data_IF_594334734833
#
_entry.id   IF_594334734833
#
_cell.length_a   1.000
_cell.length_b   1.000
_cell.length_c   1.000
_cell.angle_alpha   90.00
_cell.angle_beta   90.00
_cell.angle_gamma   90.00
#
_symmetry.space_group_name_H-M   'P 1'
#
loop_
_entity.id
_entity.type
_entity.pdbx_description
1 polymer ?
#
# COMPACT_ATOMS: atom_id res chain seq x y z
N UNK A 1 -0.58 -10.18 -10.29
CA UNK A 1 -2.19 -9.15 -9.87
C UNK A 1 -2.26 -8.60 -8.75
N UNK A 2 -2.00 -9.02 -7.26
CA UNK A 2 -2.14 -8.71 -6.57
C UNK A 2 -2.39 -7.38 -5.93
N UNK A 3 -1.06 -6.52 -6.71
CA UNK A 3 -1.33 -4.63 -6.26
C UNK A 3 -2.21 -4.44 -7.68
N UNK A 4 -2.81 -5.06 -8.49
CA UNK A 4 -3.89 -4.22 -9.18
C UNK A 4 -4.90 -3.77 -8.02
N UNK A 5 -5.62 -4.98 -7.45
CA UNK A 5 -6.82 -4.64 -6.54
C UNK A 5 -6.71 -3.37 -5.76
N UNK A 6 -5.82 -3.06 -4.37
CA UNK A 6 -5.53 -2.40 -3.99
C UNK A 6 -5.13 -0.79 -4.68
N UNK A 7 -4.52 -1.16 -6.48
CA UNK A 7 -4.76 0.12 -6.76
C UNK A 7 -5.50 0.57 -7.34
N UNK A 8 -6.04 -0.11 -7.72
CA UNK A 8 -7.59 0.28 -8.30
C UNK A 8 -8.59 0.55 -7.78
N UNK A 9 -8.68 0.11 -6.36
CA UNK A 9 -9.21 0.85 -4.50
C UNK A 9 -8.95 1.99 -5.21
N UNK A 10 -7.92 2.52 -5.03
CA UNK A 10 -6.99 4.12 -4.60
C UNK A 10 -7.88 4.76 -5.33
N UNK A 11 -7.16 4.13 -6.83
CA UNK A 11 -7.49 5.42 -8.15
C UNK A 11 -9.17 5.22 -8.17
N UNK A 12 -9.95 4.03 -7.99
CA UNK A 12 -11.63 4.40 -8.61
C UNK A 12 -12.10 5.12 -7.24
N UNK A 13 -11.46 5.26 -5.53
CA UNK A 13 -12.11 5.46 -4.40
C UNK A 13 -11.06 5.57 -3.69
N UNK A 14 -10.14 7.33 -3.74
CA UNK A 14 -9.52 7.92 -3.32
C UNK A 14 -10.39 8.35 -2.07
N UNK A 15 -11.20 9.31 -2.11
CA UNK A 15 -12.06 9.83 -1.24
C UNK A 15 -11.85 9.54 0.37
N UNK A 16 -11.88 8.27 0.86
CA UNK A 16 -11.33 8.07 2.66
C UNK A 16 -9.94 8.32 2.67
N UNK A 17 -9.05 7.88 1.56
CA UNK A 17 -7.49 8.55 1.70
C UNK A 17 -7.56 10.29 1.87
N UNK A 18 -7.91 10.39 1.16
CA UNK A 18 -8.40 11.90 1.00
C UNK A 18 -8.72 12.52 2.04
N UNK A 19 -9.68 12.28 2.23
CA UNK A 19 -10.25 12.94 3.65
C UNK A 19 -9.15 12.63 5.15
N UNK A 20 -8.77 11.60 5.01
CA UNK A 20 -7.64 11.07 6.12
C UNK A 20 -6.48 12.39 6.17
N UNK A 21 -6.22 12.81 5.51
CA UNK A 21 -5.07 14.15 4.69
C UNK A 21 -5.37 14.93 5.03
N UNK A 22 -4.57 15.89 5.30
CA UNK A 22 -4.54 17.04 5.51
C UNK A 22 -5.16 17.96 4.62
N UNK A 23 -6.22 18.98 4.71
CA UNK A 23 -7.25 19.47 3.44
C UNK A 23 -6.26 20.35 2.38
N UNK A 24 -4.92 20.18 2.93
CA UNK A 24 -3.81 21.19 1.60
C UNK A 24 -3.23 20.07 0.11
N UNK A 25 -3.54 18.63 0.86
CA UNK A 25 -3.09 17.71 -0.32
C UNK A 25 -4.43 17.30 -1.36
N UNK A 26 -4.63 17.91 -2.61
CA UNK A 26 -5.94 17.20 -3.32
C UNK A 26 -6.10 16.02 -3.76
N UNK A 27 -6.92 15.45 -4.17
CA UNK A 27 -6.98 14.02 -4.56
C UNK A 27 -5.92 13.66 -5.85
N UNK A 28 -5.75 14.39 -6.48
CA UNK A 28 -5.05 13.98 -7.72
C UNK A 28 -3.24 13.12 -7.16
N UNK A 29 -2.71 13.30 -6.29
CA UNK A 29 -1.50 12.50 -5.32
C UNK A 29 -1.96 11.08 -5.41
N UNK A 30 -3.47 10.74 -5.12
CA UNK A 30 -3.44 9.63 -4.59
C UNK A 30 -4.20 8.88 -5.24
N UNK A 31 -4.63 9.10 -6.88
CA UNK A 31 -5.24 8.36 -7.61
C UNK A 31 -3.70 8.37 -8.77
N UNK A 32 -2.95 8.83 -8.66
CA UNK A 32 -1.20 9.09 -9.48
C UNK A 32 -1.34 7.59 -8.33
N UNK A 33 -1.00 7.68 -7.46
CA UNK A 33 -0.59 6.48 -6.43
C UNK A 33 -1.61 5.47 -6.66
N UNK A 34 -2.59 5.11 -6.49
CA UNK A 34 -3.54 4.37 -7.41
C UNK A 34 -3.05 3.51 -8.65
N UNK A 35 -2.69 4.53 -9.36
CA UNK A 35 -2.14 3.95 -10.72
C UNK A 35 -0.87 3.19 -10.73
N UNK A 36 0.30 3.54 -9.86
CA UNK A 36 1.20 3.55 -9.61
C UNK A 36 1.30 1.75 -9.10
N UNK A 37 0.20 2.14 -7.72
CA UNK A 37 0.41 0.31 -7.47
C UNK A 37 -0.04 -0.20 -8.22
N UNK A 38 -1.39 -0.05 -9.07
CA UNK A 38 -1.81 -0.74 -9.86
C UNK A 38 -0.89 -1.85 -10.74
N UNK A 39 0.17 -0.74 -11.72
CA UNK A 39 0.61 -1.03 -12.69
C UNK A 39 1.99 -1.95 -11.80
N UNK A 40 2.64 -2.01 -10.52
CA UNK A 40 3.18 -2.78 -9.81
C UNK A 40 2.76 -4.48 -10.36
N UNK A 41 1.41 -4.66 -10.55
CA UNK A 41 1.18 -5.93 -10.71
C UNK A 41 1.35 -6.57 -12.26
N UNK A 42 1.06 -5.72 -13.42
CA UNK A 42 1.64 -6.34 -14.43
C UNK A 42 3.34 -6.29 -14.76
N UNK A 43 3.99 -5.13 -14.17
CA UNK A 43 5.12 -5.42 -14.51
C UNK A 43 6.39 -6.25 -13.40
N UNK A 44 6.01 -6.40 -12.07
CA UNK A 44 6.28 -7.55 -11.36
C UNK A 44 5.93 -9.03 -12.19
N UNK A 45 5.05 -9.19 -12.91
CA UNK A 45 4.44 -10.71 -13.67
C UNK A 45 5.69 -10.49 -15.15
N UNK A 46 5.65 -9.43 -15.63
CA UNK A 46 6.53 -9.15 -16.54
C UNK A 46 8.09 -10.03 -16.36
N UNK A 47 8.39 -9.11 -15.08
CA UNK A 47 9.83 -9.48 -14.11
C UNK A 47 9.93 -10.84 -14.08
N UNK A 48 9.24 -11.22 -13.61
CA UNK A 48 9.09 -12.36 -12.40
C UNK A 48 8.89 -13.81 -13.63
N UNK A 49 8.11 -13.71 -14.49
CA UNK A 49 7.56 -14.78 -14.72
C UNK A 49 7.96 -14.51 -16.10
N UNK A 50 7.63 -13.81 -17.36
CA UNK A 50 7.96 -13.66 -18.81
C UNK A 50 9.19 -13.66 -18.79
N UNK A 51 10.11 -12.70 -18.12
CA UNK A 51 11.39 -12.70 -18.40
C UNK A 51 12.22 -13.35 -17.01
N UNK A 52 11.97 -14.97 -16.76
CA UNK A 52 12.12 -15.80 -15.61
C UNK A 52 13.99 -15.49 -15.69
N UNK A 53 14.72 -15.99 -14.61
CA UNK A 53 16.38 -16.41 -14.77
C UNK A 53 17.16 -14.92 -15.84
N UNK A 54 16.66 -14.17 -16.61
CA UNK A 54 16.67 -13.09 -17.51
C UNK A 54 16.97 -11.96 -17.23
N UNK A 55 18.06 -11.22 -17.50
CA UNK A 55 18.49 -9.72 -17.14
C UNK A 55 17.65 -8.99 -17.90
N UNK A 56 16.72 -8.33 -17.67
CA UNK A 56 15.45 -7.26 -18.48
C UNK A 56 14.82 -6.04 -17.35
N UNK A 57 14.42 -4.84 -18.62
CA UNK A 57 14.69 -3.63 -18.26
C UNK A 57 12.96 -4.11 -17.42
N UNK A 58 12.09 -5.45 -17.52
CA UNK A 58 10.95 -5.37 -16.57
C UNK A 58 11.44 -5.60 -15.23
N UNK A 59 12.96 -6.48 -15.31
CA UNK A 59 12.90 -6.13 -13.61
C UNK A 59 13.76 -5.18 -12.92
N UNK A 60 14.28 -4.12 -13.85
CA UNK A 60 14.46 -2.60 -13.07
C UNK A 60 13.21 -1.77 -13.30
N UNK A 61 12.58 -1.71 -14.25
CA UNK A 61 11.10 -1.18 -14.13
C UNK A 61 10.21 -1.28 -12.82
N UNK A 62 10.29 -3.42 -12.46
CA UNK A 62 9.28 -3.37 -11.27
C UNK A 62 9.94 -2.95 -10.12
N UNK A 63 11.34 -3.08 -9.91
CA UNK A 63 12.04 -3.00 -8.77
C UNK A 63 11.98 -1.39 -8.31
N UNK A 64 11.99 -0.92 -9.08
CA UNK A 64 12.04 0.64 -9.05
C UNK A 64 10.72 1.10 -8.68
N UNK A 65 9.26 1.13 -9.44
CA UNK A 65 8.21 0.56 -8.84
C UNK A 65 7.99 0.08 -7.45
N UNK A 66 8.15 -0.31 -7.44
CA UNK A 66 7.74 -1.53 -5.92
C UNK A 66 8.49 -0.63 -5.09
N UNK A 67 10.05 -0.35 -5.37
CA UNK A 67 10.77 0.41 -3.95
C UNK A 67 9.81 1.74 -3.82
N UNK A 68 9.69 2.65 -4.86
CA UNK A 68 9.06 3.44 -4.46
C UNK A 68 7.87 3.43 -4.26
N UNK A 69 7.13 2.83 -4.39
CA UNK A 69 5.65 2.85 -3.93
C UNK A 69 5.38 2.29 -2.35
N UNK A 70 6.81 0.88 -2.27
CA UNK A 70 7.13 1.07 -0.83
C UNK A 70 7.56 2.11 0.04
N UNK A 71 8.17 2.74 -0.32
CA UNK A 71 8.56 4.67 0.29
C UNK A 71 7.27 5.02 0.49
N UNK A 72 6.48 5.30 -0.89
CA UNK A 72 5.61 6.24 -0.25
C UNK A 72 4.42 5.67 0.86
N UNK A 73 3.99 4.07 0.73
CA UNK A 73 3.10 3.53 1.33
C UNK A 73 4.18 3.69 3.02
N UNK A 74 5.41 3.61 3.14
CA UNK A 74 5.59 3.25 4.36
C UNK A 74 5.98 4.89 5.33
N UNK A 75 5.54 5.79 4.28
CA UNK A 75 6.18 7.65 4.68
C UNK A 75 4.69 7.88 5.62
N UNK A 76 3.25 7.23 4.42
CA UNK A 76 2.01 7.34 5.20
C UNK A 76 2.01 6.97 7.20
N UNK A 77 2.42 5.73 7.55
CA UNK A 77 3.10 5.28 9.06
C UNK A 77 3.30 6.55 9.71
N UNK A 78 4.22 7.35 9.04
CA UNK A 78 4.89 8.55 10.60
C UNK A 78 3.90 9.49 10.24
N UNK A 79 3.47 9.87 9.02
CA UNK A 79 2.33 11.04 9.13
C UNK A 79 1.53 10.93 10.17
N UNK A 80 0.68 9.45 9.96
CA UNK A 80 -0.32 9.22 10.97
C UNK A 80 0.01 9.06 12.13
N UNK A 81 1.52 8.82 12.24
CA UNK A 81 1.92 8.90 13.87
C UNK A 81 2.14 10.20 14.26
N UNK A 82 2.22 11.04 13.72
CA UNK A 82 2.90 12.50 13.88
C UNK A 82 1.66 13.67 14.11
N UNK A 83 -0.08 12.92 13.86
CA UNK A 83 -0.69 13.47 13.93
C UNK A 83 -1.35 14.60 12.27
N UNK A 84 -0.44 14.38 11.42
CA UNK A 84 -0.44 14.91 10.16
C UNK A 84 -1.60 13.98 8.88
N UNK A 85 -2.07 13.19 9.27
CA UNK A 85 -2.86 12.66 8.50
C UNK A 85 -3.62 11.52 9.73
N UNK A 86 -5.19 11.81 9.53
CA UNK A 86 -5.95 10.92 10.63
C UNK A 86 -6.00 9.78 10.31
N UNK A 87 -5.49 8.92 9.92
CA UNK A 87 -5.63 6.94 9.90
C UNK A 87 -6.31 6.79 11.32
N UNK A 88 -7.31 5.59 11.36
CA UNK A 88 -7.59 4.74 12.61
C UNK A 88 -6.54 4.29 12.78
N UNK A 89 -6.14 3.80 13.79
CA UNK A 89 -4.86 3.02 14.20
C UNK A 89 -4.56 1.64 13.64
N UNK A 90 -5.94 1.10 13.60
CA UNK A 90 -6.22 0.01 13.51
C UNK A 90 -5.65 0.20 11.57
N UNK A 91 -5.54 1.27 10.68
CA UNK A 91 -5.32 1.08 9.51
C UNK A 91 -3.40 1.21 9.32
N UNK A 92 -3.19 1.99 10.37
CA UNK A 92 -1.70 2.54 10.35
C UNK A 92 -1.44 0.94 11.26
N UNK A 93 -1.88 0.35 12.11
CA UNK A 93 -0.68 -1.10 12.73
C UNK A 93 -1.13 -2.09 11.42
N UNK A 94 -2.05 -2.28 10.76
CA UNK A 94 -2.08 -3.13 9.52
C UNK A 94 -0.94 -3.55 8.59
N UNK A 95 -0.79 -1.93 8.38
CA UNK A 95 -0.15 -1.49 7.30
C UNK A 95 1.54 -1.70 7.94
N UNK A 96 2.15 -0.81 9.21
CA UNK A 96 3.13 -1.37 9.49
C UNK A 96 3.78 -2.78 9.82
N UNK A 97 2.38 -3.70 10.26
CA UNK A 97 2.68 -5.77 10.31
C UNK A 97 2.84 -5.92 8.85
N UNK A 98 1.64 -5.58 8.01
CA UNK A 98 2.52 -5.82 6.69
C UNK A 98 3.76 -5.71 6.02
N UNK A 99 3.84 -4.59 5.95
CA UNK A 99 5.29 -3.94 5.66
C UNK A 99 6.84 -4.92 6.12
N UNK A 100 6.00 -5.06 7.58
CA UNK A 100 7.63 -5.90 8.16
C UNK A 100 7.09 -7.11 7.84
N UNK A 101 6.17 -7.98 7.70
CA UNK A 101 6.15 -9.41 7.54
C UNK A 101 6.71 -9.23 5.32
N UNK A 102 6.05 -8.62 4.88
CA UNK A 102 6.54 -8.67 3.73
C UNK A 102 8.24 -8.05 3.74
N UNK A 103 8.93 -7.48 4.05
CA UNK A 103 10.25 -7.44 3.85
C UNK A 103 11.03 -8.50 4.50
N UNK A 104 10.57 -9.38 5.73
CA UNK A 104 10.89 -10.70 5.78
C UNK A 104 10.92 -11.75 5.41
N UNK A 105 9.62 -11.98 4.66
CA UNK A 105 9.68 -12.93 3.81
C UNK A 105 10.70 -12.66 2.16
N UNK A 106 10.74 -11.09 2.07
CA UNK A 106 11.89 -10.57 0.72
C UNK A 106 13.11 -10.89 1.41
N UNK A 107 13.34 -10.79 2.91
CA UNK A 107 14.57 -11.41 3.50
C UNK A 107 15.23 -12.83 3.40
N UNK A 108 13.93 -13.35 3.81
CA UNK A 108 13.82 -14.65 3.89
C UNK A 108 14.42 -15.35 1.57
N UNK A 109 13.26 -14.82 1.11
CA UNK A 109 13.67 -15.25 -0.40
C UNK A 109 15.20 -14.94 -0.89
N UNK A 110 15.51 -13.70 -0.62
CA UNK A 110 17.04 -13.31 -0.81
C UNK A 110 18.24 -14.41 -0.58
N UNK A 111 17.93 -15.29 1.21
CA UNK A 111 18.86 -16.00 1.44
C UNK A 111 18.29 -17.07 0.94
N UNK A 112 17.41 -17.55 0.63
CA UNK A 112 17.19 -18.84 0.05
C UNK A 112 17.80 -18.92 -1.37
N UNK A 113 17.98 -18.19 -2.04
CA UNK A 113 18.23 -17.64 -4.16
C UNK A 113 20.10 -17.85 -3.49
N UNK A 114 20.42 -16.96 -2.54
CA UNK A 114 21.82 -16.93 -2.43
C UNK A 114 22.62 -17.67 -1.82
N UNK A 115 22.11 -18.93 -1.27
CA UNK A 115 22.40 -20.21 -0.80
C UNK A 115 22.64 -21.58 -1.77
N UNK A 116 22.26 -20.97 -2.63
CA UNK A 116 21.49 -22.01 -3.86
C UNK A 116 20.94 -23.32 -3.46
N UNK A 117 20.56 -23.34 -2.12
CA UNK A 117 19.97 -24.67 -1.75
C UNK A 117 18.69 -25.19 -1.85
N UNK A 118 17.46 -23.98 -1.90
CA UNK A 118 15.93 -24.32 -1.48
C UNK A 118 14.91 -23.43 -2.20
N UNK A 119 15.37 -23.93 -3.69
CA UNK A 119 14.27 -23.59 -4.63
C UNK A 119 12.37 -23.10 -4.18
N UNK A 120 12.45 -24.34 -3.49
CA UNK A 120 11.08 -24.41 -2.86
C UNK A 120 10.72 -22.84 -1.85
N UNK A 121 11.58 -23.10 -0.43
CA UNK A 121 11.57 -22.12 -0.08
C UNK A 121 11.49 -20.44 -0.63
N UNK A 122 12.47 -20.68 -1.56
CA UNK A 122 12.14 -18.89 -2.67
C UNK A 122 11.37 -18.67 -2.98
N UNK A 123 10.36 -19.92 -3.81
CA UNK A 123 9.23 -19.62 -4.40
C UNK A 123 8.30 -19.28 -3.06
N UNK A 124 8.08 -19.99 -2.07
CA UNK A 124 7.62 -19.94 -0.98
C UNK A 124 6.94 -18.19 -0.82
N UNK A 125 8.84 -17.67 0.26
CA UNK A 125 8.57 -16.69 0.50
C UNK A 125 8.76 -15.47 -0.64
N UNK A 126 9.13 -15.61 -1.73
CA UNK A 126 8.78 -14.58 -3.02
C UNK A 126 7.54 -14.45 -3.35
N UNK A 127 6.43 -15.51 -3.27
CA UNK A 127 5.02 -15.73 -3.10
C UNK A 127 4.31 -14.93 -2.39
N UNK A 128 4.48 -14.57 -1.22
CA UNK A 128 4.21 -14.20 0.39
C UNK A 128 4.74 -12.85 0.02
N UNK A 129 5.81 -12.17 -0.14
CA UNK A 129 6.13 -11.05 -0.57
C UNK A 129 5.10 -10.53 -1.54
N UNK A 130 4.26 -10.84 -2.19
CA UNK A 130 3.79 -10.13 -3.05
C UNK A 130 2.22 -10.46 -3.03
N UNK A 131 1.72 -11.04 -1.83
CA UNK A 131 0.33 -11.45 -1.21
C UNK A 131 0.36 -10.47 -0.22
N UNK A 132 1.24 -10.84 0.70
CA UNK A 132 1.16 -9.78 2.25
C UNK A 132 0.97 -8.14 1.85
N UNK A 133 1.56 -7.45 1.12
CA UNK A 133 1.80 -6.32 0.83
C UNK A 133 0.37 -5.85 0.76
N UNK A 134 0.37 -6.07 -0.56
CA UNK A 134 -0.80 -5.54 -1.07
C UNK A 134 -2.57 -6.14 -0.41
N UNK A 135 -2.20 -7.30 0.17
CA UNK A 135 -3.42 -7.49 1.23
C UNK A 135 -3.33 -6.78 2.39
N UNK A 136 -2.28 -6.43 2.88
CA UNK A 136 -2.09 -5.38 4.22
C UNK A 136 -3.02 -3.61 3.83
N UNK A 137 -2.29 -3.49 2.51
CA UNK A 137 -2.51 -1.98 1.70
C UNK A 137 -4.38 -2.19 1.22
N UNK A 138 -4.82 -3.42 1.12
CA UNK A 138 -6.65 -3.47 1.03
C UNK A 138 -6.99 -3.57 1.95
N UNK A 139 -6.48 -4.07 3.19
CA UNK A 139 -7.16 -4.21 4.65
C UNK A 139 -7.25 -2.32 5.16
N UNK A 140 -6.02 -1.75 5.31
CA UNK A 140 -5.97 -0.81 5.66
C UNK A 140 -7.04 0.14 5.10
N UNK A 141 -7.39 0.34 3.43
CA UNK A 141 -8.01 0.94 2.89
C UNK A 141 -9.81 0.74 3.39
N UNK A 142 -9.84 -0.82 3.25
CA UNK A 142 -11.31 -1.00 3.49
C UNK A 142 -11.50 -0.52 5.06
N UNK A 143 -11.13 -0.72 6.24
CA UNK A 143 -10.36 -0.07 7.35
C UNK A 143 -10.88 1.56 7.80
N UNK A 144 -10.08 1.77 7.06
CA UNK A 144 -10.18 3.67 6.43
C UNK A 144 -11.40 3.86 5.86
N UNK A 145 -12.35 3.35 4.99
CA UNK A 145 -13.11 3.74 4.32
C UNK A 145 -14.77 3.06 5.55
N UNK A 146 -14.11 2.31 5.86
CA UNK A 146 -15.41 1.57 7.00
C UNK A 146 -15.47 2.67 8.04
N UNK A 147 -14.27 3.05 8.69
CA UNK A 147 -14.55 4.84 9.69
C UNK A 147 -14.90 5.87 9.14
N UNK A 148 -14.80 5.99 7.89
CA UNK A 148 -15.19 7.40 7.32
C UNK A 148 -16.87 6.85 7.23
N UNK A 149 -17.06 5.60 6.29
CA UNK A 149 -18.85 5.94 6.95
C UNK A 149 -19.63 5.89 8.17
N UNK A 150 -18.45 5.05 9.24
CA UNK A 150 -19.17 5.77 10.44
C UNK A 150 -19.11 6.59 11.12
N UNK A 151 -18.31 7.60 11.15
CA UNK A 151 -18.34 9.03 10.96
C UNK A 151 -19.31 9.69 10.42
N UNK A 152 -20.28 9.64 9.34
CA UNK A 152 -20.90 10.28 8.46
C UNK A 152 -22.35 9.31 9.02
N UNK A 153 -22.09 8.57 9.83
CA UNK A 153 -23.66 7.91 10.47
C UNK A 153 -23.90 8.46 11.62
N UNK A 154 -22.80 9.03 12.42
CA UNK A 154 -23.43 9.55 13.42
C UNK A 154 -24.42 10.97 13.66
N UNK A 155 -25.34 11.25 13.73
CA UNK A 155 -25.72 12.26 13.92
C UNK A 155 -25.35 13.40 14.39
N UNK A 156 -25.79 14.25 14.36
CA UNK A 156 -24.96 15.71 14.72
C UNK A 156 -25.26 15.90 16.20
N UNK A 157 -25.24 15.17 16.87
CA UNK A 157 -25.72 15.31 17.87
C UNK A 157 -25.42 15.71 19.42
N UNK A 158 -23.77 15.74 19.66
CA UNK A 158 -23.15 16.25 20.39
C UNK A 158 -22.21 17.35 19.85
N UNK A 159 -22.25 18.56 19.67
CA UNK A 159 -21.51 19.92 19.64
C UNK A 159 -19.93 19.76 19.29
N UNK A 160 -19.38 19.16 18.05
CA UNK A 160 -18.30 19.28 17.57
C UNK A 160 -18.06 20.53 16.53
N UNK A 161 -18.08 21.47 16.55
CA UNK A 161 -18.34 22.36 15.55
C UNK A 161 -17.25 22.68 14.95
N UNK A 162 -17.10 21.63 13.81
CA UNK A 162 -15.86 21.93 12.35
C UNK A 162 -15.84 23.32 12.29
N UNK A 163 -14.93 24.31 12.41
CA UNK A 163 -15.03 25.91 12.08
C UNK A 163 -14.38 25.68 10.61
N UNK A 164 -15.37 25.89 9.64
CA UNK A 164 -14.82 25.59 8.40
C UNK A 164 -13.99 27.14 8.44
N UNK A 165 -12.44 26.46 7.99
CA UNK A 165 -11.68 27.43 7.60
C UNK A 165 -12.52 28.19 6.39
N UNK A 166 -12.72 29.39 6.67
CA UNK A 166 -13.02 30.55 4.97
C UNK A 166 -11.62 31.09 4.38
N UNK A 167 -12.22 30.96 3.04
CA UNK A 167 -11.04 31.09 1.74
C UNK A 167 -10.57 32.03 2.00
#
# INVERSE_FOLDING_TARGET
>A
FCYCYPGLLLLLRPEPLYRAALPRCGWFPFRLMGASVALNGPLSYMGDVVTWGRPSRWKTADRVLATTNTLVTSSLIPFGALGLMHFPLASVLVLAVGIVAALLCKRRATLAISAATNCREYLIFHSLWHLILPAAATIAQLLLEWNFVQDSREPEGIGVRFIPYAS
#
